data_IF_948836961611
#
_entry.id   IF_948836961611
#
_cell.length_a   1.000
_cell.length_b   1.000
_cell.length_c   1.000
_cell.angle_alpha   90.00
_cell.angle_beta   90.00
_cell.angle_gamma   90.00
#
_symmetry.space_group_name_H-M   'P 1'
#
loop_
_entity.id
_entity.type
_entity.pdbx_description
1 polymer ?
#
# COMPACT_ATOMS: atom_id res chain seq x y z
N UNK A 1 23.43 -3.49 -36.39
CA UNK A 1 22.41 -2.55 -35.65
C UNK A 1 21.49 -3.95 -35.36
N UNK A 2 21.47 -4.77 -34.28
CA UNK A 2 20.40 -5.66 -34.05
C UNK A 2 19.36 -4.82 -33.02
N UNK A 3 17.79 -4.30 -33.38
CA UNK A 3 16.92 -3.72 -32.54
C UNK A 3 16.22 -4.85 -32.38
N UNK A 4 15.69 -4.59 -30.82
CA UNK A 4 15.31 -5.76 -30.28
C UNK A 4 13.43 -5.80 -30.68
N UNK A 5 13.30 -4.13 -31.63
CA UNK A 5 12.37 -4.46 -31.69
C UNK A 5 11.78 -4.13 -33.52
N UNK A 6 11.68 -4.17 -34.60
CA UNK A 6 11.43 -4.06 -35.87
C UNK A 6 10.26 -2.40 -36.33
N UNK A 7 10.83 -1.23 -36.52
CA UNK A 7 10.53 -0.29 -36.51
C UNK A 7 9.07 -0.22 -37.72
N UNK A 8 8.35 -0.02 -37.35
CA UNK A 8 6.62 -0.13 -37.45
C UNK A 8 5.76 -1.07 -36.81
N UNK A 9 6.17 -1.95 -36.21
CA UNK A 9 5.57 -3.08 -35.84
C UNK A 9 5.24 -2.55 -33.89
N UNK A 10 4.16 -2.64 -33.21
CA UNK A 10 4.00 -2.67 -32.07
C UNK A 10 3.58 -4.08 -31.67
N UNK A 11 4.64 -4.52 -31.16
CA UNK A 11 4.63 -5.92 -30.08
C UNK A 11 3.89 -5.52 -28.52
N UNK A 12 2.59 -6.50 -28.61
CA UNK A 12 1.85 -6.13 -27.06
C UNK A 12 2.81 -6.97 -26.24
N UNK A 13 3.33 -5.86 -25.44
CA UNK A 13 3.87 -6.57 -24.22
C UNK A 13 3.37 -7.13 -23.61
N UNK A 14 3.20 -8.14 -23.06
CA UNK A 14 2.32 -8.74 -21.96
C UNK A 14 2.92 -7.81 -20.38
N UNK A 15 2.27 -7.64 -19.55
CA UNK A 15 2.99 -6.82 -18.57
C UNK A 15 2.13 -8.55 -17.69
N UNK A 16 3.01 -8.90 -17.72
CA UNK A 16 3.16 -10.10 -16.08
C UNK A 16 3.51 -9.52 -14.80
N UNK A 17 2.71 -8.57 -14.27
CA UNK A 17 2.55 -7.99 -12.94
C UNK A 17 1.73 -8.86 -12.00
N UNK A 18 1.66 -9.25 -11.03
CA UNK A 18 0.54 -9.84 -10.41
C UNK A 18 0.81 -8.60 -9.44
N UNK A 19 -0.46 -7.35 -9.33
CA UNK A 19 -0.24 -6.13 -8.26
C UNK A 19 -0.75 -6.43 -7.23
N UNK A 20 0.75 -7.18 -6.60
CA UNK A 20 0.44 -6.93 -4.51
C UNK A 20 0.34 -5.44 -4.17
N UNK A 21 -1.12 -4.54 -4.23
CA UNK A 21 -1.01 -3.44 -3.49
C UNK A 21 -0.70 -3.39 -2.17
N UNK A 22 0.36 -3.87 -1.54
CA UNK A 22 0.73 -2.94 -0.27
C UNK A 22 0.63 -2.14 0.26
N UNK A 23 -0.96 -1.94 1.07
CA UNK A 23 -1.32 -0.79 1.43
C UNK A 23 -0.74 -0.20 2.89
N UNK A 24 0.64 0.30 3.12
CA UNK A 24 0.48 1.09 4.58
C UNK A 24 -0.27 2.45 4.90
N UNK A 25 -0.55 1.86 6.19
CA UNK A 25 -1.80 2.28 6.81
C UNK A 25 -1.13 2.75 8.29
N UNK A 26 -0.98 4.43 8.51
CA UNK A 26 -0.27 5.05 10.13
C UNK A 26 -1.37 6.14 10.43
N UNK A 27 -1.08 5.65 11.66
CA UNK A 27 -1.91 7.14 12.56
C UNK A 27 -0.87 7.73 13.47
N UNK A 28 -0.78 9.33 13.24
CA UNK A 28 0.30 10.12 13.89
C UNK A 28 -1.09 10.68 15.20
N UNK A 29 -0.29 10.75 16.40
CA UNK A 29 -0.86 11.59 17.46
C UNK A 29 0.23 12.52 17.60
N UNK A 30 -0.63 13.84 17.04
CA UNK A 30 -0.07 15.39 17.41
C UNK A 30 0.33 15.87 18.73
N UNK A 31 -0.29 15.16 19.97
CA UNK A 31 0.15 15.67 20.80
C UNK A 31 1.07 14.87 21.54
N UNK A 32 1.46 13.86 21.35
CA UNK A 32 2.47 13.27 21.92
C UNK A 32 3.90 12.89 20.84
N UNK A 33 3.34 12.84 19.34
CA UNK A 33 4.18 12.67 19.00
C UNK A 33 4.50 11.20 18.20
N UNK A 34 3.38 10.25 18.96
CA UNK A 34 3.40 9.18 18.56
C UNK A 34 2.67 8.35 17.12
N UNK A 35 3.53 7.47 16.90
CA UNK A 35 3.05 6.78 14.83
C UNK A 35 2.98 5.60 15.52
N UNK A 36 1.46 5.32 15.10
CA UNK A 36 1.35 3.85 14.07
C UNK A 36 1.14 3.18 13.21
N UNK A 37 1.71 2.17 13.06
CA UNK A 37 1.80 2.16 11.40
C UNK A 37 1.59 0.28 11.50
N UNK A 38 0.45 0.19 10.37
CA UNK A 38 0.35 -1.29 10.24
C UNK A 38 0.27 -1.43 8.68
N UNK A 39 1.17 -2.33 7.97
CA UNK A 39 0.94 -2.56 6.74
C UNK A 39 -0.60 -3.79 6.61
N UNK A 40 -0.51 -3.41 5.35
CA UNK A 40 -1.71 -4.26 4.82
C UNK A 40 -1.87 -4.85 2.92
N UNK A 41 -2.26 -6.11 3.21
CA UNK A 41 -2.37 -6.76 1.46
C UNK A 41 -3.21 -5.86 0.85
N UNK A 42 -4.43 -5.35 1.66
CA UNK A 42 -6.11 -4.94 0.98
C UNK A 42 -6.33 -4.16 2.07
N UNK A 43 -7.04 -2.84 1.26
CA UNK A 43 -7.71 -1.93 2.11
C UNK A 43 -9.23 -1.87 2.02
N UNK A 44 -9.98 -2.43 2.24
CA UNK A 44 -11.15 -2.46 2.70
C UNK A 44 -12.16 -2.00 3.84
N UNK A 45 -12.58 -1.46 4.16
CA UNK A 45 -13.39 -0.62 5.13
C UNK A 45 -13.32 -1.32 6.42
N UNK A 46 -13.40 -2.87 6.42
CA UNK A 46 -13.37 -3.72 7.12
C UNK A 46 -11.85 -3.98 8.10
N UNK A 47 -10.81 -4.10 6.91
CA UNK A 47 -9.44 -3.47 7.20
C UNK A 47 -8.63 -2.39 8.07
N UNK A 48 -9.79 -1.12 6.91
CA UNK A 48 -9.63 0.39 7.79
C UNK A 48 -10.47 0.32 9.45
N UNK A 49 -11.59 -0.57 9.41
CA UNK A 49 -12.13 -0.01 10.94
C UNK A 49 -10.87 -0.76 11.76
N UNK A 50 -10.94 -1.53 11.75
CA UNK A 50 -9.24 -2.82 12.45
C UNK A 50 -7.97 -2.06 12.97
N UNK A 51 -7.72 -1.25 11.87
CA UNK A 51 -6.80 -0.70 11.88
C UNK A 51 -6.60 0.56 12.53
N UNK A 52 -8.22 1.16 12.51
CA UNK A 52 -8.47 2.36 13.64
C UNK A 52 -8.72 2.14 14.79
N UNK A 53 -9.29 0.80 15.33
CA UNK A 53 -9.56 0.64 16.44
C UNK A 53 -8.29 -0.03 17.08
N UNK A 54 -6.77 -0.70 16.55
CA UNK A 54 -6.03 -0.83 16.78
C UNK A 54 -5.23 0.31 17.09
N UNK A 55 -5.04 1.41 16.11
CA UNK A 55 -4.47 3.07 17.02
C UNK A 55 -5.70 3.97 17.22
N UNK A 56 -6.50 3.53 17.72
CA UNK A 56 -6.86 4.15 19.20
C UNK A 56 -6.94 3.74 20.21
N UNK A 57 -6.87 2.36 20.48
CA UNK A 57 -6.11 1.43 21.34
C UNK A 57 -4.79 2.40 21.46
N UNK A 58 -3.83 2.30 20.77
CA UNK A 58 -2.45 2.34 20.85
C UNK A 58 -2.43 4.39 21.43
N UNK A 59 -2.94 5.10 21.11
CA UNK A 59 -3.13 6.34 21.80
C UNK A 59 -3.84 6.66 23.03
N UNK A 60 -4.80 5.62 23.10
CA UNK A 60 -5.59 5.74 24.84
C UNK A 60 -4.49 5.49 25.47
N UNK A 61 -3.64 5.09 25.46
CA UNK A 61 -3.23 4.17 26.49
C UNK A 61 -1.59 5.10 27.07
N UNK A 62 -2.02 5.97 26.18
CA UNK A 62 -0.28 6.52 25.84
C UNK A 62 -0.82 8.23 26.78
#
# INVERSE_FOLDING_TARGET
>A
MNTLLPVGEQKKIPIYGKHFSVKLTSILDFETDKVYMEESDSFNAEVFLAIFKSGLAFVSIG
#
